data_IF_454657377890
#
_entry.id   IF_454657377890
#
_cell.length_a   1.000
_cell.length_b   1.000
_cell.length_c   1.000
_cell.angle_alpha   90.00
_cell.angle_beta   90.00
_cell.angle_gamma   90.00
#
_symmetry.space_group_name_H-M   'P 1'
#
loop_
_entity.id
_entity.type
_entity.pdbx_description
1 polymer ?
#
# COMPACT_ATOMS: atom_id res chain seq x y z
N UNK A 1 -2.46 10.50 -2.78
CA UNK A 1 -1.27 9.56 -2.24
C UNK A 1 -0.22 9.56 -3.21
N UNK A 2 0.19 9.28 -3.97
CA UNK A 2 1.49 8.69 -4.76
C UNK A 2 2.05 10.26 -5.04
N UNK A 3 2.26 11.12 -5.14
CA UNK A 3 2.47 12.39 -5.26
C UNK A 3 3.56 12.67 -3.73
N UNK A 4 2.19 12.79 -2.31
CA UNK A 4 2.87 12.60 -1.08
C UNK A 4 3.05 11.82 -0.39
N UNK A 5 3.25 10.96 -0.36
CA UNK A 5 3.75 8.94 0.18
C UNK A 5 4.61 8.67 -1.26
N UNK A 6 5.68 8.17 -0.83
CA UNK A 6 6.65 7.36 -1.87
C UNK A 6 7.36 6.32 -0.76
N UNK A 7 7.44 5.11 -1.45
CA UNK A 7 8.45 4.20 -1.54
C UNK A 7 9.91 4.32 -1.45
N UNK A 8 10.93 4.02 -0.36
CA UNK A 8 12.10 3.99 -0.11
C UNK A 8 12.82 3.00 0.41
N UNK A 9 13.70 2.42 -0.28
CA UNK A 9 14.12 0.61 -0.58
C UNK A 9 14.69 0.92 0.89
N UNK A 10 16.20 1.86 1.64
CA UNK A 10 16.42 2.21 3.05
C UNK A 10 15.57 2.49 3.84
N UNK A 11 14.86 3.16 3.42
CA UNK A 11 14.37 3.81 4.87
C UNK A 11 13.07 2.43 4.88
N UNK A 12 12.53 1.84 4.47
CA UNK A 12 11.74 0.14 5.12
C UNK A 12 13.05 -0.73 5.66
N UNK A 13 14.18 -0.91 5.74
CA UNK A 13 14.63 -1.33 6.71
C UNK A 13 14.95 -0.41 7.82
N UNK A 14 15.84 0.89 7.74
CA UNK A 14 15.84 1.80 9.16
C UNK A 14 14.46 1.97 9.66
N UNK A 15 13.60 1.90 9.19
CA UNK A 15 12.45 2.56 10.09
C UNK A 15 11.10 1.42 10.22
N UNK A 16 11.60 0.33 10.32
CA UNK A 16 10.69 -0.97 10.67
C UNK A 16 9.62 -0.59 11.72
N UNK A 17 10.28 -0.27 12.91
CA UNK A 17 8.86 -0.13 13.98
C UNK A 17 7.99 0.77 13.76
N UNK A 18 7.82 1.70 12.90
CA UNK A 18 6.70 2.37 12.21
C UNK A 18 5.44 1.44 11.30
N UNK A 19 6.04 0.36 11.20
CA UNK A 19 5.00 -0.45 10.47
C UNK A 19 3.90 -1.10 11.51
N UNK A 20 4.02 -0.84 12.70
CA UNK A 20 3.30 -1.16 13.83
C UNK A 20 2.48 -0.18 14.07
N UNK A 21 2.40 1.13 14.06
CA UNK A 21 1.90 2.59 14.41
C UNK A 21 0.80 2.04 13.53
N UNK A 22 -0.86 2.50 13.81
CA UNK A 22 -1.89 2.80 13.59
C UNK A 22 -2.72 3.62 13.88
N UNK A 23 -2.12 4.95 13.65
CA UNK A 23 -2.71 6.15 13.68
C UNK A 23 -3.09 6.48 12.39
N UNK A 24 -4.02 7.17 11.89
CA UNK A 24 -4.07 7.76 10.64
C UNK A 24 -3.94 8.73 10.68
N UNK A 25 -4.31 9.88 11.55
CA UNK A 25 -3.92 11.58 12.12
C UNK A 25 -2.10 11.80 11.33
N UNK A 26 -1.67 10.54 12.65
CA UNK A 26 0.33 10.79 11.99
C UNK A 26 0.34 10.53 10.55
N UNK A 27 -0.21 9.11 10.21
CA UNK A 27 0.07 8.98 8.87
C UNK A 27 -0.09 9.81 7.92
N UNK A 28 -1.38 10.96 8.03
CA UNK A 28 -1.87 11.26 7.02
C UNK A 28 -1.41 12.83 7.06
N UNK A 29 -0.54 13.25 8.38
CA UNK A 29 0.32 14.91 8.97
C UNK A 29 1.52 14.76 8.18
N UNK A 30 1.94 13.42 7.62
CA UNK A 30 3.60 13.14 6.98
C UNK A 30 3.51 13.52 6.02
N UNK A 31 4.50 13.93 5.47
CA UNK A 31 5.19 13.85 4.09
C UNK A 31 6.21 13.25 3.64
N UNK A 32 6.95 12.10 2.34
CA UNK A 32 7.66 11.51 1.54
C UNK A 32 7.50 9.93 2.03
N UNK A 33 8.26 9.57 3.21
CA UNK A 33 8.52 7.89 2.84
C UNK A 33 7.58 7.45 3.99
N UNK A 34 6.56 6.46 3.33
CA UNK A 34 5.46 5.86 4.10
C UNK A 34 6.23 4.12 4.48
N UNK A 35 6.02 3.14 4.78
CA UNK A 35 5.92 1.60 4.54
C UNK A 35 4.71 1.48 3.56
N UNK A 36 4.62 0.29 2.62
CA UNK A 36 3.51 0.14 2.07
C UNK A 36 2.52 -0.11 2.97
N UNK A 37 2.11 -1.16 4.01
CA UNK A 37 1.07 -1.25 5.01
C UNK A 37 0.62 0.11 5.46
N UNK A 38 1.33 0.91 5.61
CA UNK A 38 0.60 2.11 6.35
C UNK A 38 0.07 3.05 4.78
N UNK A 39 0.74 2.99 3.68
CA UNK A 39 -0.35 3.56 2.71
C UNK A 39 -1.18 2.71 2.58
N UNK A 40 -1.56 1.13 2.40
CA UNK A 40 -2.71 0.61 2.31
C UNK A 40 -3.45 1.00 3.56
N UNK A 41 -3.37 0.74 4.63
CA UNK A 41 -3.83 1.28 5.76
C UNK A 41 -4.65 2.66 5.49
N UNK A 42 -3.95 3.52 5.00
CA UNK A 42 -4.38 5.22 3.95
C UNK A 42 -5.72 4.54 3.11
N UNK A 43 -5.22 3.81 2.41
CA UNK A 43 -6.10 3.56 0.83
C UNK A 43 -7.23 2.94 1.26
N UNK A 44 -6.82 2.17 2.28
CA UNK A 44 -8.03 1.19 2.78
C UNK A 44 -9.04 2.14 3.64
N UNK A 45 -8.69 3.12 4.15
CA UNK A 45 -9.49 4.07 5.33
C UNK A 45 -10.26 5.25 4.19
N UNK A 46 -9.50 5.60 3.09
CA UNK A 46 -10.16 6.57 2.04
C UNK A 46 -11.10 5.60 0.95
N UNK A 47 -10.79 4.56 0.65
CA UNK A 47 -12.01 3.91 0.08
C UNK A 47 -13.09 3.77 0.69
N UNK A 48 -12.83 3.11 2.20
CA UNK A 48 -14.41 3.08 2.77
C UNK A 48 -14.96 4.05 3.01
N UNK A 49 -14.45 4.86 3.47
CA UNK A 49 -15.04 6.32 3.70
C UNK A 49 -15.21 7.25 2.78
N UNK A 50 -15.06 7.00 1.55
CA UNK A 50 -15.94 7.61 -0.07
C UNK A 50 -17.21 7.14 -0.05
N UNK A 51 -17.76 5.90 0.37
CA UNK A 51 -18.79 5.02 0.57
C UNK A 51 -19.63 4.35 -0.98
N UNK A 52 -18.30 4.91 -1.84
CA UNK A 52 -18.19 3.23 -3.02
C UNK A 52 -17.85 2.25 -2.53
N UNK A 53 -17.32 1.92 -1.45
CA UNK A 53 -16.50 0.78 -1.51
C UNK A 53 -16.77 -0.07 0.33
N UNK A 54 -17.25 -1.47 1.06
CA UNK A 54 -17.67 -1.83 1.76
C UNK A 54 -15.99 -2.28 1.98
N UNK A 55 -15.64 -2.81 3.62
CA UNK A 55 -14.59 -3.39 3.73
C UNK A 55 -14.71 -4.79 3.18
N UNK A 56 -15.66 -5.49 2.86
CA UNK A 56 -15.57 -6.88 2.09
C UNK A 56 -15.19 -6.91 0.37
N UNK A 57 -15.31 -4.95 0.15
CA UNK A 57 -14.68 -5.22 -1.62
C UNK A 57 -13.23 -5.04 -1.54
N UNK A 58 -12.54 -4.84 -0.46
CA UNK A 58 -10.79 -4.81 0.18
C UNK A 58 -10.53 -5.92 0.71
N UNK A 59 -9.05 -6.39 0.11
CA UNK A 59 -8.52 -7.82 0.46
C UNK A 59 -7.39 -7.06 0.63
N UNK A 60 -6.28 -7.32 2.06
CA UNK A 60 -5.08 -7.25 2.14
C UNK A 60 -4.55 -8.44 1.36
N UNK A 61 -3.24 -8.20 1.00
CA UNK A 61 -2.60 -9.53 0.17
C UNK A 61 -0.84 -9.05 0.44
N UNK A 62 -0.24 -10.13 0.38
CA UNK A 62 1.33 -10.18 0.41
C UNK A 62 1.85 -10.42 -0.46
N UNK A 63 3.25 -10.44 -0.68
CA UNK A 63 4.42 -10.85 -1.63
C UNK A 63 5.82 -10.58 -1.19
N UNK A 64 6.94 -11.62 -1.86
CA UNK A 64 7.90 -11.09 -1.92
C UNK A 64 8.36 -10.30 -2.98
N UNK A 65 8.96 -9.17 -2.23
CA UNK A 65 10.24 -8.04 -3.33
C UNK A 65 11.20 -8.43 -2.92
N UNK A 66 12.26 -8.35 -3.91
CA UNK A 66 13.74 -8.23 -3.88
C UNK A 66 14.17 -9.87 -2.72
N UNK A 67 13.59 -10.72 -3.01
CA UNK A 67 14.64 -11.98 -2.55
C UNK A 67 13.56 -12.36 -1.32
N UNK A 68 13.85 -11.28 -0.72
CA UNK A 68 12.97 -11.47 0.80
C UNK A 68 12.58 -10.35 1.59
N UNK A 69 12.31 -9.13 1.17
CA UNK A 69 11.46 -8.27 1.54
C UNK A 69 9.61 -8.14 1.14
N UNK A 70 9.11 -8.92 2.40
CA UNK A 70 7.44 -8.80 2.41
C UNK A 70 7.18 -7.45 2.38
N UNK A 71 6.36 -7.50 1.35
CA UNK A 71 5.42 -6.27 0.46
C UNK A 71 4.14 -6.59 0.93
N UNK A 72 3.02 -5.64 1.25
CA UNK A 72 1.90 -5.49 1.47
C UNK A 72 1.34 -4.48 0.24
N UNK A 73 0.27 -5.37 -0.56
CA UNK A 73 -0.72 -3.89 -1.59
C UNK A 73 -2.21 -4.95 -1.02
N UNK A 74 -3.13 -3.83 -1.68
CA UNK A 74 -4.34 -4.19 -1.82
C UNK A 74 -4.94 -4.35 -2.94
N UNK A 75 -6.15 -5.28 -2.94
CA UNK A 75 -7.16 -6.07 -3.85
C UNK A 75 -8.42 -5.39 -3.54
N UNK A 76 -8.69 -4.61 -4.18
CA UNK A 76 -10.02 -4.07 -4.84
C UNK A 76 -10.93 -4.80 -5.48
N UNK A 77 -12.22 -4.69 -4.94
CA UNK A 77 -13.09 -5.18 -6.12
C UNK A 77 -14.10 -4.02 -6.83
N UNK A 78 -13.73 -3.91 -7.84
CA UNK A 78 -14.39 -3.41 -8.71
C UNK A 78 -15.11 -3.73 -10.49
N UNK A 79 -16.68 -3.63 -10.40
CA UNK A 79 -17.47 -3.75 -11.44
C UNK A 79 -17.53 -5.69 -11.39
N UNK A 80 -17.28 -6.26 -9.92
CA UNK A 80 -17.26 -8.09 -9.33
C UNK A 80 -16.46 -7.93 -9.54
N UNK A 81 -15.00 -7.78 -10.11
CA UNK A 81 -13.66 -7.81 -10.63
C UNK A 81 -12.99 -7.37 -9.34
N UNK A 82 -11.86 -8.51 -8.86
CA UNK A 82 -10.43 -8.19 -7.99
C UNK A 82 -9.77 -7.44 -9.02
N UNK A 83 -9.13 -6.58 -8.40
CA UNK A 83 -8.29 -5.57 -9.00
C UNK A 83 -7.02 -5.35 -7.98
N UNK A 84 -5.77 -5.57 -8.52
CA UNK A 84 -4.55 -5.29 -7.92
C UNK A 84 -4.25 -3.88 -7.74
N UNK A 85 -4.31 -2.93 -6.41
CA UNK A 85 -3.75 -1.77 -6.43
C UNK A 85 -2.43 -1.68 -5.47
N UNK A 86 -1.27 -1.37 -5.72
CA UNK A 86 -0.34 -1.35 -5.28
C UNK A 86 0.30 0.38 -5.52
N UNK A 87 -0.05 0.95 -4.35
CA UNK A 87 0.41 2.76 -4.85
C UNK A 87 1.57 2.76 -3.80
N UNK A 88 2.18 1.97 -2.82
CA UNK A 88 3.83 1.83 -2.73
C UNK A 88 4.31 1.70 -4.05
N UNK A 89 4.45 0.82 -4.73
CA UNK A 89 4.96 0.57 -6.22
C UNK A 89 4.78 0.95 -7.31
N UNK A 90 4.18 2.24 -7.11
CA UNK A 90 3.77 3.30 -8.75
C UNK A 90 4.91 4.18 -8.44
N UNK A 91 5.86 4.18 -7.25
CA UNK A 91 7.30 4.85 -7.72
C UNK A 91 8.33 4.04 -8.69
N UNK A 92 8.27 3.04 -8.67
CA UNK A 92 8.74 1.56 -9.63
C UNK A 92 8.41 1.80 -10.70
N UNK A 93 6.87 2.32 -11.27
CA UNK A 93 6.55 1.83 -12.62
C UNK A 93 5.44 0.97 -12.66
N UNK A 94 5.08 0.52 -11.08
CA UNK A 94 3.63 -0.23 -11.61
C UNK A 94 2.63 0.34 -11.68
N UNK A 95 1.99 -0.54 -12.57
CA UNK A 95 0.24 0.61 -12.76
C UNK A 95 -0.86 0.12 -11.84
N UNK A 96 -1.99 0.81 -12.64
CA UNK A 96 -3.41 0.08 -11.79
C UNK A 96 -3.54 -1.59 -12.61
N UNK A 97 -4.08 -1.96 -11.74
CA UNK A 97 -4.04 -3.98 -12.19
C UNK A 97 -3.33 -4.38 -11.73
N UNK A 98 -1.96 -4.10 -11.60
CA UNK A 98 -0.31 -4.61 -11.27
C UNK A 98 -0.10 -4.70 -10.16
N UNK A 99 0.86 -5.38 -9.22
CA UNK A 99 1.32 -5.04 -8.28
C UNK A 99 3.17 -5.50 -7.94
N UNK A 100 3.87 -5.25 -7.51
CA UNK A 100 5.01 -5.30 -7.35
C UNK A 100 5.61 -6.76 -7.27
N UNK A 101 6.28 -7.58 -8.10
CA UNK A 101 6.74 -9.08 -7.98
C UNK A 101 8.09 -9.06 -7.73
N UNK A 102 8.79 -10.05 -6.74
CA UNK A 102 10.29 -10.53 -6.92
C UNK A 102 10.61 -11.12 -8.21
N UNK A 103 11.52 -11.29 -8.36
CA UNK A 103 12.12 -12.07 -9.53
C UNK A 103 11.30 -13.49 -9.23
N UNK A 104 10.77 -14.46 -10.23
CA UNK A 104 10.33 -15.86 -10.55
C UNK A 104 11.71 -16.15 -10.34
#
# INVERSE_FOLDING_TARGET
MTRKYRGYRVKTYTRFFEIFKKDIGYFWGREGFLHCTNMNFIMRVLLVKSGFFAEEDLKLKWTQIWYVSPHQFLQVKVDGKWIDVDIWANVYGVGFGKHAKGFR
#
